data_IF_593968664617
#
_entry.id   IF_593968664617
#
_cell.length_a   1.000
_cell.length_b   1.000
_cell.length_c   1.000
_cell.angle_alpha   90.00
_cell.angle_beta   90.00
_cell.angle_gamma   90.00
#
_symmetry.space_group_name_H-M   'P 1'
#
loop_
_entity.id
_entity.type
_entity.pdbx_description
1 polymer ?
#
# COMPACT_ATOMS: atom_id res chain seq x y z
N UNK A 1 -19.86 11.80 8.56
CA UNK A 1 -18.22 12.18 9.09
C UNK A 1 -17.05 11.83 8.75
N UNK A 2 -17.02 10.10 8.59
CA UNK A 2 -16.61 9.13 8.08
C UNK A 2 -16.39 9.21 6.43
N UNK A 3 -17.05 9.72 5.85
CA UNK A 3 -17.08 9.70 4.12
C UNK A 3 -16.13 10.91 4.19
N UNK A 4 -16.31 11.77 4.63
CA UNK A 4 -15.23 13.46 4.61
C UNK A 4 -13.96 12.90 4.61
N UNK A 5 -13.84 12.34 6.13
CA UNK A 5 -12.45 12.07 6.58
C UNK A 5 -11.58 11.16 5.86
N UNK A 6 -12.33 10.30 5.59
CA UNK A 6 -12.22 8.87 4.02
C UNK A 6 -11.75 9.62 3.13
N UNK A 7 -12.10 10.79 2.47
CA UNK A 7 -12.25 11.49 1.21
C UNK A 7 -10.84 12.31 0.85
N UNK A 8 -10.82 12.70 2.52
CA UNK A 8 -9.42 13.80 2.42
C UNK A 8 -8.26 12.90 2.97
N UNK A 9 -8.26 11.50 3.87
CA UNK A 9 -7.00 10.81 3.50
C UNK A 9 -7.02 10.13 2.25
N UNK A 10 -8.08 9.65 1.44
CA UNK A 10 -7.82 9.26 0.09
C UNK A 10 -7.03 10.03 -0.55
N UNK A 11 -7.40 11.56 -0.60
CA UNK A 11 -6.64 12.87 -1.71
C UNK A 11 -5.52 12.95 -1.24
N UNK A 12 -5.23 12.39 -0.18
CA UNK A 12 -3.58 13.19 0.71
C UNK A 12 -2.86 12.08 0.28
N UNK A 13 -3.21 10.74 0.68
CA UNK A 13 -2.62 9.32 0.04
C UNK A 13 -2.21 8.88 -0.95
N UNK A 14 -2.93 9.49 -2.04
CA UNK A 14 -3.00 9.19 -3.59
C UNK A 14 -1.93 10.67 -4.08
N UNK A 15 -1.93 11.78 -3.01
CA UNK A 15 -0.84 12.81 -3.91
C UNK A 15 0.48 11.83 -3.49
N UNK A 16 0.23 11.51 -2.44
CA UNK A 16 1.65 10.68 -1.75
C UNK A 16 2.28 9.84 -3.20
N UNK A 17 1.23 8.57 -3.11
CA UNK A 17 1.78 7.21 -3.55
C UNK A 17 1.97 7.98 -4.97
N UNK A 18 1.66 9.14 -5.80
CA UNK A 18 2.14 9.18 -7.24
C UNK A 18 3.40 9.96 -6.74
N UNK A 19 3.52 10.86 -6.16
CA UNK A 19 4.99 11.15 -5.71
C UNK A 19 5.98 10.15 -5.19
N UNK A 20 6.00 9.41 -4.71
CA UNK A 20 6.29 8.26 -3.88
C UNK A 20 7.27 7.21 -5.12
N UNK A 21 5.68 6.98 -6.53
CA UNK A 21 6.12 6.53 -7.62
C UNK A 21 6.84 7.43 -8.56
N UNK A 22 7.21 8.37 -8.72
CA UNK A 22 7.64 9.25 -9.45
C UNK A 22 8.97 9.16 -9.11
N UNK A 23 9.34 9.28 -7.87
CA UNK A 23 10.74 9.31 -7.07
C UNK A 23 11.52 7.70 -6.90
N UNK A 24 10.70 6.92 -6.83
CA UNK A 24 11.04 5.39 -7.15
C UNK A 24 11.84 5.07 -8.25
N UNK A 25 10.81 5.37 -9.51
CA UNK A 25 10.83 5.21 -10.65
C UNK A 25 12.44 6.24 -11.52
N UNK A 26 12.84 7.74 -10.84
CA UNK A 26 13.48 8.45 -11.23
C UNK A 26 14.87 8.21 -10.28
N UNK A 27 14.78 7.83 -9.23
CA UNK A 27 15.65 8.09 -7.81
C UNK A 27 16.47 6.76 -7.20
N UNK A 28 15.05 5.87 -7.30
CA UNK A 28 14.98 4.45 -6.46
C UNK A 28 14.85 5.13 -4.67
N UNK A 29 14.65 6.64 -4.65
CA UNK A 29 14.38 6.92 -3.27
C UNK A 29 12.74 6.95 -2.45
N UNK A 30 12.35 6.68 -1.89
CA UNK A 30 11.38 6.79 -1.26
C UNK A 30 11.16 6.55 0.39
N UNK A 31 10.54 8.39 0.82
CA UNK A 31 10.36 8.85 1.69
C UNK A 31 9.39 8.44 2.82
N UNK A 32 9.97 7.47 3.46
CA UNK A 32 9.84 6.94 4.48
C UNK A 32 8.56 8.00 5.41
N UNK A 33 9.36 8.77 5.59
CA UNK A 33 8.53 9.65 6.69
C UNK A 33 6.59 10.13 6.55
N UNK A 34 6.48 10.82 5.38
CA UNK A 34 4.98 10.11 5.00
C UNK A 34 4.30 9.10 4.79
N UNK A 35 4.91 7.94 4.47
CA UNK A 35 3.91 6.52 4.40
C UNK A 35 3.80 6.11 5.78
N UNK A 36 4.64 6.87 7.00
CA UNK A 36 4.25 6.80 8.28
C UNK A 36 3.11 7.31 9.06
N UNK A 37 3.29 8.53 8.55
CA UNK A 37 2.41 9.43 9.27
C UNK A 37 0.73 8.98 8.54
N UNK A 38 0.56 8.67 7.31
CA UNK A 38 -0.33 8.57 6.63
C UNK A 38 -0.78 6.72 7.28
N UNK A 39 0.25 5.55 7.40
CA UNK A 39 -0.55 4.84 8.02
C UNK A 39 -1.09 5.05 9.59
N UNK A 40 -0.09 5.92 10.12
CA UNK A 40 -1.01 6.14 11.50
C UNK A 40 -2.10 6.83 11.85
N UNK A 41 -2.64 7.67 10.05
CA UNK A 41 -3.60 8.56 10.12
C UNK A 41 -4.61 7.37 9.85
N UNK A 42 -4.59 6.60 8.96
CA UNK A 42 -5.22 5.64 8.48
C UNK A 42 -5.57 4.75 9.69
N UNK A 43 -4.98 4.75 10.91
CA UNK A 43 -5.28 3.62 11.71
C UNK A 43 -5.80 4.06 12.56
N UNK A 44 -6.09 5.76 12.74
CA UNK A 44 -7.01 6.27 13.88
C UNK A 44 -8.09 6.05 13.24
N UNK A 45 -8.25 6.54 11.65
CA UNK A 45 -9.09 6.55 10.99
C UNK A 45 -10.13 4.85 10.96
N UNK A 46 -9.32 3.94 11.27
CA UNK A 46 -10.22 2.56 11.31
C UNK A 46 -10.99 2.27 12.63
N UNK A 47 -10.05 2.76 13.74
CA UNK A 47 -10.61 3.00 15.80
C UNK A 47 -12.17 3.67 15.34
N UNK A 48 -11.83 4.65 14.65
CA UNK A 48 -13.31 5.82 14.88
C UNK A 48 -13.96 5.55 13.66
N UNK A 49 -13.94 4.65 12.88
CA UNK A 49 -15.23 4.44 11.41
C UNK A 49 -15.59 3.27 12.49
N UNK A 50 -15.63 2.36 13.69
CA UNK A 50 -16.19 1.20 14.05
C UNK A 50 -16.25 0.03 13.03
N UNK A 51 -15.94 0.51 12.60
CA UNK A 51 -16.81 -1.13 11.47
C UNK A 51 -16.09 -1.93 11.23
N UNK A 52 -15.08 -2.35 12.19
CA UNK A 52 -14.35 -3.00 12.89
C UNK A 52 -14.16 -3.28 14.63
N UNK A 53 -14.03 -4.72 14.98
CA UNK A 53 -13.35 -4.73 16.45
C UNK A 53 -12.62 -4.46 16.59
N UNK A 54 -11.82 -3.11 17.87
CA UNK A 54 -10.94 -3.05 18.59
C UNK A 54 -9.56 -4.01 18.50
N UNK A 55 -10.27 -5.40 19.07
CA UNK A 55 -9.29 -7.02 18.95
C UNK A 55 -8.81 -7.11 17.97
N UNK A 56 -9.91 -6.96 16.70
CA UNK A 56 -9.65 -7.27 15.16
C UNK A 56 -8.90 -6.46 14.43
N UNK A 57 -8.43 -5.33 14.71
CA UNK A 57 -7.62 -4.34 14.24
C UNK A 57 -6.27 -4.30 14.91
N UNK A 58 -6.52 -4.38 16.25
CA UNK A 58 -4.97 -5.32 17.31
C UNK A 58 -4.18 -5.98 16.13
N UNK A 59 -5.11 -7.46 16.14
CA UNK A 59 -4.32 -8.33 15.85
C UNK A 59 -3.81 -8.42 14.14
N UNK A 60 -4.98 -7.77 13.42
CA UNK A 60 -4.20 -7.52 12.26
C UNK A 60 -3.32 -6.80 11.85
N UNK A 61 -2.77 -5.82 13.20
CA UNK A 61 -1.75 -4.48 13.29
C UNK A 61 -0.73 -5.42 13.58
N UNK A 62 -0.83 -6.55 14.77
CA UNK A 62 0.40 -7.08 14.61
C UNK A 62 0.82 -8.14 14.31
N UNK A 63 -0.12 -8.37 13.33
CA UNK A 63 0.33 -9.35 12.40
C UNK A 63 0.96 -8.86 10.86
N UNK A 64 0.83 -7.94 10.67
CA UNK A 64 1.20 -6.69 9.83
C UNK A 64 2.64 -6.13 10.26
N UNK A 65 2.79 -6.06 11.43
CA UNK A 65 3.52 -5.26 12.18
C UNK A 65 4.68 -6.69 11.76
N UNK A 66 4.61 -7.88 12.04
CA UNK A 66 5.77 -8.96 12.04
C UNK A 66 5.52 -9.50 10.79
N UNK A 67 4.72 -9.56 9.61
CA UNK A 67 5.30 -9.56 8.68
C UNK A 67 6.51 -8.55 8.03
N UNK A 68 6.12 -7.28 8.32
CA UNK A 68 6.88 -6.02 8.48
C UNK A 68 8.49 -6.43 8.52
N UNK A 69 8.61 -6.65 9.84
CA UNK A 69 9.81 -6.94 10.56
C UNK A 69 10.00 -7.64 9.63
N UNK A 70 10.09 -8.89 9.68
CA UNK A 70 10.39 -9.62 8.55
C UNK A 70 11.28 -9.64 7.25
N UNK A 71 10.18 -8.81 6.59
CA UNK A 71 10.68 -8.71 5.00
C UNK A 71 11.83 -7.25 5.17
N UNK A 72 12.11 -6.46 6.40
CA UNK A 72 12.88 -5.50 6.35
C UNK A 72 14.36 -6.66 6.93
N UNK A 73 14.13 -7.37 7.87
CA UNK A 73 15.19 -8.21 8.56
C UNK A 73 16.13 -8.96 7.56
N UNK A 74 14.79 -9.61 6.46
CA UNK A 74 15.71 -10.42 5.37
C UNK A 74 16.04 -9.28 3.94
N UNK A 75 15.91 -8.18 4.61
CA UNK A 75 16.32 -6.95 3.19
C UNK A 75 15.21 -7.94 1.94
N UNK A 76 13.93 -7.92 1.78
CA UNK A 76 13.00 -8.61 0.88
C UNK A 76 12.71 -7.28 -0.39
N UNK A 77 12.44 -6.52 0.26
CA UNK A 77 12.49 -5.09 -0.73
C UNK A 77 13.64 -4.02 -0.37
N UNK A 78 13.46 -3.16 -1.09
CA UNK A 78 14.55 -1.99 -0.88
C UNK A 78 14.13 -1.15 0.14
N UNK A 79 14.73 -0.44 0.86
CA UNK A 79 14.97 0.62 2.09
C UNK A 79 13.48 1.75 1.34
N UNK A 80 12.69 1.59 2.44
CA UNK A 80 11.57 2.23 2.55
C UNK A 80 10.02 1.39 1.35
N UNK A 81 10.36 0.48 0.89
CA UNK A 81 9.11 -0.12 0.47
C UNK A 81 8.30 -0.76 1.00
N UNK A 82 9.37 -1.47 2.56
CA UNK A 82 8.14 -2.27 3.43
C UNK A 82 7.44 -1.28 4.24
N UNK A 83 7.96 0.03 4.51
CA UNK A 83 7.27 1.42 5.10
C UNK A 83 5.62 1.03 4.28
N UNK A 84 5.21 0.77 2.78
CA UNK A 84 4.71 0.71 2.13
C UNK A 84 3.33 -0.01 2.46
N UNK A 85 4.01 -1.17 2.60
CA UNK A 85 3.23 -2.28 3.09
C UNK A 85 2.60 -2.42 4.32
N UNK A 86 3.01 -1.59 5.48
CA UNK A 86 2.10 -1.11 6.27
C UNK A 86 1.31 0.10 6.16
N UNK A 87 1.38 0.91 4.84
CA UNK A 87 0.31 1.76 4.85
C UNK A 87 -0.68 0.64 3.92
N UNK A 88 0.01 -0.04 3.20
CA UNK A 88 -1.75 -0.87 2.13
C UNK A 88 -2.20 -1.49 3.09
N UNK A 89 -1.72 -2.43 4.35
CA UNK A 89 -2.30 -2.95 4.65
C UNK A 89 -4.01 -2.17 5.23
N UNK A 90 -3.48 -1.48 5.83
CA UNK A 90 -4.38 -0.16 6.15
C UNK A 90 -5.63 0.03 5.23
N UNK A 91 -5.01 0.65 4.10
CA UNK A 91 -5.93 0.73 3.09
C UNK A 91 -7.11 -0.16 2.64
N UNK A 92 -5.94 -1.50 2.57
CA UNK A 92 -6.90 -2.62 2.49
C UNK A 92 -8.42 -2.88 3.24
N UNK A 93 -7.63 -2.98 4.33
CA UNK A 93 -8.74 -2.70 5.50
C UNK A 93 -9.61 -1.82 5.81
N UNK A 94 -9.60 -0.26 5.25
CA UNK A 94 -10.40 0.49 5.08
C UNK A 94 -11.33 0.62 4.16
N UNK A 95 -10.50 0.13 2.81
CA UNK A 95 -11.75 0.22 1.52
C UNK A 95 -12.10 -1.12 1.30
N UNK A 96 -11.86 -2.12 2.23
CA UNK A 96 -12.55 -3.44 2.09
C UNK A 96 -13.51 -3.42 2.68
N UNK A 97 -14.44 -4.67 2.39
CA UNK A 97 -15.68 -5.07 3.30
C UNK A 97 -15.21 -6.56 3.90
N UNK A 98 -14.16 -6.70 4.82
CA UNK A 98 -13.45 -7.80 5.34
C UNK A 98 -14.79 -8.44 6.22
N UNK A 99 -15.34 -9.76 6.04
CA UNK A 99 -16.14 -10.29 7.19
C UNK A 99 -15.29 -10.91 8.02
N UNK A 100 -14.31 -11.68 8.09
CA UNK A 100 -13.55 -12.03 8.78
C UNK A 100 -11.79 -11.44 8.34
N UNK A 101 -10.63 -12.50 9.64
CA UNK A 101 -9.83 -12.56 9.19
C UNK A 101 -9.32 -12.81 8.03
N UNK A 102 -9.41 -14.15 7.81
CA UNK A 102 -9.30 -14.98 6.88
C UNK A 102 -9.08 -14.27 5.36
N UNK A 103 -10.61 -13.75 5.32
CA UNK A 103 -10.36 -12.71 3.88
C UNK A 103 -9.68 -11.61 4.20
N UNK A 104 -9.88 -10.73 5.32
CA UNK A 104 -8.93 -9.78 5.01
C UNK A 104 -7.62 -10.34 4.75
N UNK A 105 -6.83 -10.94 5.18
CA UNK A 105 -5.38 -12.07 4.98
C UNK A 105 -5.80 -12.04 3.40
N UNK A 106 -6.29 -12.80 2.92
CA UNK A 106 -6.13 -13.83 1.61
C UNK A 106 -6.82 -12.34 0.45
N UNK A 107 -6.72 -11.39 0.96
CA UNK A 107 -7.66 -10.16 0.19
C UNK A 107 -6.57 -9.16 -0.22
N UNK A 108 -5.80 -9.19 0.82
CA UNK A 108 -4.40 -8.39 1.23
C UNK A 108 -3.27 -9.21 0.29
N UNK A 109 -2.99 -10.20 0.78
CA UNK A 109 -2.09 -11.24 -0.18
C UNK A 109 -2.84 -11.02 -1.89
N UNK A 110 -3.88 -11.16 -2.07
CA UNK A 110 -4.52 -11.03 -3.95
C UNK A 110 -4.12 -10.10 -4.11
N UNK A 111 -4.40 -8.63 -3.71
CA UNK A 111 -4.01 -7.46 -3.97
C UNK A 111 -2.41 -6.78 -3.73
N UNK A 112 -1.34 -7.81 -3.03
CA UNK A 112 0.22 -7.44 -2.81
C UNK A 112 0.38 -7.94 -4.01
N UNK A 113 0.00 -9.86 -4.46
CA UNK A 113 0.37 -9.83 -5.62
C UNK A 113 0.53 -9.31 -6.68
N UNK A 114 -1.33 -8.87 -6.94
CA UNK A 114 -1.37 -7.81 -8.13
C UNK A 114 -0.66 -6.53 -8.36
N UNK A 115 -0.47 -6.00 -7.19
CA UNK A 115 0.60 -4.92 -7.51
C UNK A 115 1.78 -5.05 -7.28
N UNK A 116 2.67 -6.25 -7.22
CA UNK A 116 3.72 -6.77 -7.50
C UNK A 116 4.09 -7.35 -9.22
N UNK A 117 2.76 -7.48 -9.54
CA UNK A 117 2.91 -7.90 -10.95
C UNK A 117 2.85 -6.63 -11.83
N UNK A 118 2.23 -6.02 -11.13
CA UNK A 118 2.00 -4.52 -12.21
C UNK A 118 3.59 -4.16 -11.53
N UNK A 119 4.30 -3.85 -10.98
CA UNK A 119 5.17 -3.12 -10.65
C UNK A 119 6.33 -3.95 -11.80
N UNK A 120 6.27 -5.59 -12.01
CA UNK A 120 7.34 -6.00 -12.70
C UNK A 120 6.79 -5.42 -14.57
N UNK A 121 5.12 -5.28 -14.82
CA UNK A 121 5.06 -4.33 -15.77
C UNK A 121 5.41 -3.67 -16.05
N UNK A 122 5.64 -2.09 -14.81
CA UNK A 122 5.96 -1.33 -15.26
C UNK A 122 7.16 -1.40 -15.29
N UNK A 123 8.09 -1.81 -14.40
CA UNK A 123 9.59 -2.27 -14.60
C UNK A 123 10.21 -2.52 -16.42
N UNK A 124 9.01 -3.11 -17.04
CA UNK A 124 9.58 -3.80 -18.23
C UNK A 124 9.35 -2.29 -18.99
N UNK A 125 8.30 -1.69 -18.77
CA UNK A 125 7.93 -0.48 -20.11
C UNK A 125 9.14 0.87 -19.62
N UNK A 126 9.11 1.10 -17.79
CA UNK A 126 11.01 1.84 -18.05
C UNK A 126 12.10 1.23 -18.74
N UNK A 127 12.28 -0.07 -19.07
CA UNK A 127 13.75 -1.01 -19.41
C UNK A 127 13.53 -0.22 -21.14
N UNK A 128 12.23 -0.62 -21.88
CA UNK A 128 12.27 -0.24 -22.95
C UNK A 128 12.61 1.32 -23.34
N UNK A 129 11.89 2.19 -22.30
CA UNK A 129 12.07 3.78 -22.45
C UNK A 129 13.51 4.12 -22.39
N UNK A 130 14.61 3.19 -21.46
CA UNK A 130 15.66 4.04 -21.21
C UNK A 130 16.50 3.09 -22.29
N UNK A 131 16.04 2.41 -22.85
CA UNK A 131 17.31 1.18 -23.80
C UNK A 131 17.90 0.70 -23.19
N UNK A 132 17.95 0.08 -21.85
CA UNK A 132 18.69 -0.60 -21.29
C UNK A 132 18.53 -2.15 -21.16
N UNK A 133 19.44 -3.15 -20.84
CA UNK A 133 18.78 -4.65 -21.41
C UNK A 133 18.09 -5.11 -19.85
N UNK A 134 17.45 -5.52 -19.94
CA UNK A 134 16.84 -5.97 -18.99
C UNK A 134 17.57 -7.66 -18.22
N UNK A 135 18.74 -7.30 -17.53
CA UNK A 135 19.06 -8.38 -16.72
C UNK A 135 18.18 -8.84 -15.46
N UNK A 136 18.46 -9.60 -15.46
CA UNK A 136 17.79 -10.24 -14.11
C UNK A 136 17.89 -10.06 -12.49
N UNK A 137 19.08 -9.17 -12.64
CA UNK A 137 19.96 -8.65 -11.06
C UNK A 137 19.44 -7.28 -10.91
N UNK A 138 18.27 -6.10 -11.91
CA UNK A 138 17.66 -5.01 -11.84
C UNK A 138 17.23 -5.27 -10.68
N UNK A 139 17.25 -4.12 -9.70
CA UNK A 139 16.47 -3.79 -8.69
C UNK A 139 15.04 -3.05 -9.49
N UNK A 140 14.14 -3.85 -8.75
CA UNK A 140 13.14 -3.53 -9.52
C UNK A 140 12.19 -2.40 -8.85
N UNK A 141 11.16 -1.52 -9.39
CA UNK A 141 10.64 -0.37 -9.22
C UNK A 141 8.99 -1.22 -8.00
N UNK A 142 9.57 -1.13 -6.97
CA UNK A 142 8.17 -2.33 -6.30
C UNK A 142 7.22 -1.35 -5.83
N UNK A 143 7.11 -0.15 -5.87
CA UNK A 143 6.38 1.09 -5.13
C UNK A 143 5.33 1.43 -6.22
N UNK A 144 5.80 1.93 -7.46
CA UNK A 144 4.83 2.05 -8.38
C UNK A 144 3.48 1.28 -8.42
N UNK A 145 3.61 -0.23 -8.83
CA UNK A 145 2.80 -0.53 -8.73
C UNK A 145 1.33 -1.31 -7.49
N UNK A 146 2.38 -1.10 -6.22
CA UNK A 146 1.25 -1.47 -5.17
C UNK A 146 0.77 -0.21 -4.48
N UNK A 147 1.38 0.96 -5.52
CA UNK A 147 0.61 2.70 -5.46
C UNK A 147 -0.36 2.46 -6.47
N UNK A 148 -0.45 1.87 -7.25
CA UNK A 148 -1.29 2.02 -8.53
C UNK A 148 -2.58 1.16 -8.04
N UNK A 149 -2.72 -0.19 -6.97
CA UNK A 149 -2.85 -0.90 -6.41
C UNK A 149 -3.95 -0.08 -5.13
N UNK A 150 -3.16 0.68 -4.55
CA UNK A 150 -3.72 1.58 -3.39
C UNK A 150 -4.83 2.38 -3.67
N UNK A 151 -4.60 3.19 -4.96
CA UNK A 151 -4.93 4.29 -5.79
C UNK A 151 -6.28 3.42 -5.93
N UNK A 152 -6.69 2.34 -6.76
CA UNK A 152 -7.94 1.55 -7.02
C UNK A 152 -9.03 1.11 -6.28
N UNK A 153 -8.34 0.91 -4.64
CA UNK A 153 -8.43 0.61 -3.52
C UNK A 153 -9.52 1.75 -3.23
N UNK A 154 -8.57 2.87 -2.66
CA UNK A 154 -9.48 3.80 -2.29
C UNK A 154 -10.36 4.20 -3.38
N UNK A 155 -10.05 4.36 -4.26
CA UNK A 155 -11.06 4.92 -5.49
C UNK A 155 -12.42 3.98 -5.01
N UNK A 156 -12.03 2.77 -5.21
CA UNK A 156 -13.45 1.71 -4.75
C UNK A 156 -14.04 1.78 -3.52
N UNK A 157 -13.45 2.16 -2.39
CA UNK A 157 -14.09 2.41 -0.96
C UNK A 157 -14.65 3.51 -0.97
N UNK A 158 -14.29 4.57 -2.27
CA UNK A 158 -15.13 6.17 -2.26
C UNK A 158 -16.38 6.12 -2.29
N UNK A 159 -16.22 5.39 -3.90
CA UNK A 159 -17.60 4.79 -4.28
C UNK A 159 -18.48 4.67 -3.54
N UNK A 160 -17.95 3.11 -3.11
CA UNK A 160 -18.65 2.33 -1.80
C UNK A 160 -19.54 3.29 -0.92
N UNK A 161 -18.52 4.46 -0.03
CA UNK A 161 -18.81 4.84 0.79
C UNK A 161 -20.27 6.24 0.40
N UNK A 162 -19.73 6.65 -1.27
CA UNK A 162 -20.76 7.76 -1.53
C UNK A 162 -21.88 7.03 -2.13
N UNK A 163 -21.85 5.78 -2.84
CA UNK A 163 -23.22 5.41 -2.91
C UNK A 163 -23.73 4.86 -1.75
#
# INVERSE_FOLDING_TARGET
MNVVIFAVLAIVTIAYLIVASVMDIKERMIYVFPAMVLHIAWSFYLLFASEYSADFISIFWLINLIVYLILNKFKIWGAGDSDMFLLFGNICLASGLMTNGYVAAITECLYLCAGLGVSIGISRIEAGIKKEDIKLKREVAVVPGIALIMCVLLMKGFIWRVM
#
